data_IF_912761049308
#
_entry.id   IF_912761049308
#
_cell.length_a   1.000
_cell.length_b   1.000
_cell.length_c   1.000
_cell.angle_alpha   90.00
_cell.angle_beta   90.00
_cell.angle_gamma   90.00
#
_symmetry.space_group_name_H-M   'P 1'
#
loop_
_entity.id
_entity.type
_entity.pdbx_description
1 polymer ?
#
# COMPACT_ATOMS: atom_id res chain seq x y z
N UNK A 1 10.79 -6.61 14.04
CA UNK A 1 11.43 -5.22 14.13
C UNK A 1 9.91 -4.60 14.46
N UNK A 2 8.80 -4.60 15.07
CA UNK A 2 7.78 -4.07 15.20
C UNK A 2 7.63 -2.45 16.50
N UNK A 3 9.15 -2.60 16.70
CA UNK A 3 9.25 -0.98 17.83
C UNK A 3 9.62 0.15 17.22
N UNK A 4 9.67 -0.04 15.72
CA UNK A 4 9.58 1.37 15.17
C UNK A 4 8.74 1.79 14.32
N UNK A 5 7.54 1.40 14.34
CA UNK A 5 6.87 1.79 13.34
C UNK A 5 6.11 3.27 14.03
N UNK A 6 6.04 4.03 13.18
CA UNK A 6 4.74 5.53 13.49
C UNK A 6 3.70 4.51 14.23
N UNK A 7 2.92 5.23 15.10
CA UNK A 7 1.73 4.60 16.23
C UNK A 7 0.90 4.49 15.04
N UNK A 8 0.59 5.89 14.20
CA UNK A 8 -0.56 5.91 12.96
C UNK A 8 -0.92 4.63 11.98
N UNK A 9 1.13 4.10 12.03
CA UNK A 9 0.74 2.18 10.71
C UNK A 9 0.92 1.66 11.92
N UNK A 10 1.12 1.53 13.27
CA UNK A 10 0.88 0.11 13.79
C UNK A 10 -0.26 -0.09 14.26
N UNK A 11 -1.08 1.20 14.63
CA UNK A 11 -2.27 1.06 14.90
C UNK A 11 -3.35 1.04 13.75
N UNK A 12 -2.83 1.05 12.36
CA UNK A 12 -4.19 1.04 11.32
C UNK A 12 -4.16 -0.03 10.31
N UNK A 13 -2.49 -0.70 10.57
CA UNK A 13 -2.21 -1.45 9.24
C UNK A 13 -1.00 -2.21 9.24
N UNK A 14 -0.54 -3.07 8.22
CA UNK A 14 0.82 -4.12 8.66
C UNK A 14 0.77 -5.18 9.90
N UNK A 15 -0.78 -5.87 9.26
CA UNK A 15 -0.99 -6.65 10.32
C UNK A 15 0.13 -8.30 10.29
N UNK A 16 0.52 -8.08 8.91
CA UNK A 16 1.41 -9.56 8.20
C UNK A 16 2.86 -8.60 7.51
N UNK A 17 3.98 -9.46 7.28
CA UNK A 17 4.76 -9.13 6.02
C UNK A 17 4.21 -9.75 4.93
N UNK A 18 4.46 -9.73 3.83
CA UNK A 18 4.04 -10.30 2.74
C UNK A 18 5.44 -10.03 1.34
N UNK A 19 5.59 -10.66 0.98
CA UNK A 19 6.30 -10.96 -0.45
C UNK A 19 5.70 -10.43 -2.02
N UNK A 20 6.09 -9.53 -1.78
CA UNK A 20 5.34 -9.05 -3.30
C UNK A 20 5.32 -9.89 -4.67
N UNK A 21 6.37 -10.76 -4.78
CA UNK A 21 6.04 -11.66 -6.06
C UNK A 21 5.45 -12.48 -5.64
N UNK A 22 5.35 -13.41 -4.42
CA UNK A 22 4.18 -14.27 -4.35
C UNK A 22 2.79 -13.61 -4.65
N UNK A 23 2.45 -12.32 -3.80
CA UNK A 23 1.09 -11.55 -4.36
C UNK A 23 0.98 -11.78 -5.89
N UNK A 24 1.79 -11.33 -6.64
CA UNK A 24 1.72 -10.79 -8.01
C UNK A 24 1.83 -12.23 -8.84
N UNK A 25 2.05 -13.26 -8.20
CA UNK A 25 2.09 -15.12 -8.69
C UNK A 25 0.40 -15.28 -7.99
N UNK A 26 -0.38 -14.75 -7.54
CA UNK A 26 -1.89 -15.52 -7.26
C UNK A 26 -2.75 -14.96 -8.40
N UNK A 27 -3.45 -16.04 -9.21
CA UNK A 27 -4.07 -15.51 -9.88
C UNK A 27 -5.43 -15.57 -9.37
N UNK A 28 -5.87 -14.31 -9.64
CA UNK A 28 -7.09 -13.26 -8.83
C UNK A 28 -7.74 -12.44 -9.77
N UNK A 29 -9.24 -12.50 -9.98
CA UNK A 29 -10.02 -11.56 -10.81
C UNK A 29 -9.28 -10.17 -10.48
N UNK A 30 -9.43 -9.42 -11.47
CA UNK A 30 -9.53 -7.84 -11.58
C UNK A 30 -10.67 -7.40 -11.53
N UNK A 31 -11.01 -6.28 -10.76
CA UNK A 31 -11.98 -5.79 -10.48
C UNK A 31 -11.94 -4.13 -10.32
N UNK A 32 -12.98 -3.54 -10.50
CA UNK A 32 -12.64 -2.27 -10.09
C UNK A 32 -13.75 -1.37 -9.03
N UNK A 33 -12.32 -0.86 -7.89
CA UNK A 33 -13.21 -0.57 -7.08
C UNK A 33 -12.85 1.37 -6.92
N UNK A 34 -13.70 1.79 -5.84
CA UNK A 34 -14.10 3.50 -5.71
C UNK A 34 -12.80 3.94 -4.83
N UNK A 35 -11.73 4.75 -5.69
CA UNK A 35 -10.51 5.07 -4.74
C UNK A 35 -10.99 5.53 -3.71
N UNK A 36 -11.90 6.52 -3.37
CA UNK A 36 -12.56 6.79 -1.80
C UNK A 36 -12.07 5.58 -0.71
N UNK A 37 -12.56 4.48 -1.35
CA UNK A 37 -12.18 3.32 0.09
C UNK A 37 -10.71 3.10 0.19
N UNK A 38 -9.86 3.15 -0.67
CA UNK A 38 -8.25 3.56 -0.56
C UNK A 38 -7.59 4.83 0.02
N UNK A 39 -8.28 5.67 0.08
CA UNK A 39 -7.84 7.17 0.07
C UNK A 39 -7.46 7.46 1.48
N UNK A 40 -7.73 6.57 2.68
CA UNK A 40 -7.49 6.61 3.97
C UNK A 40 -6.29 6.45 4.41
N UNK A 41 -5.33 5.56 3.22
CA UNK A 41 -4.11 5.22 3.45
C UNK A 41 -3.38 6.83 2.70
N UNK A 42 -3.36 7.57 2.35
CA UNK A 42 -2.88 9.08 1.84
C UNK A 42 -2.50 9.98 3.00
N UNK A 43 -2.85 9.84 4.40
CA UNK A 43 -2.57 10.40 5.26
C UNK A 43 -1.41 9.37 6.17
N UNK A 44 -1.08 8.47 5.67
CA UNK A 44 -0.10 7.55 6.55
C UNK A 44 1.27 8.03 5.57
N UNK A 45 2.04 8.01 7.10
CA UNK A 45 3.98 7.99 6.16
C UNK A 45 4.13 6.56 5.61
N UNK A 46 3.81 6.31 4.71
CA UNK A 46 4.16 4.68 4.23
C UNK A 46 5.84 5.14 3.30
N UNK A 47 6.21 6.41 2.87
CA UNK A 47 7.05 6.38 2.23
C UNK A 47 8.28 7.18 2.62
N UNK A 48 9.50 6.94 2.25
CA UNK A 48 10.99 6.86 2.91
C UNK A 48 11.32 8.50 2.58
N UNK A 49 11.87 9.61 3.49
CA UNK A 49 12.48 10.58 2.74
C UNK A 49 13.70 10.14 3.52
N UNK A 50 14.84 10.90 2.19
CA UNK A 50 15.98 10.18 2.36
C UNK A 50 16.91 8.86 2.92
N UNK A 51 17.12 9.22 4.01
CA UNK A 51 17.15 7.43 5.05
C UNK A 51 15.98 7.04 6.05
N UNK A 52 15.04 7.94 6.03
CA UNK A 52 14.19 7.50 7.03
C UNK A 52 13.35 6.87 6.46
N UNK A 53 13.05 5.83 6.60
CA UNK A 53 11.79 5.12 6.45
C UNK A 53 10.44 5.97 7.05
N UNK A 54 9.27 5.19 6.56
CA UNK A 54 8.08 5.83 6.89
C UNK A 54 7.52 7.77 7.48
N UNK A 55 8.46 8.23 6.38
CA UNK A 55 8.68 9.75 7.03
C UNK A 55 7.54 10.70 6.14
N UNK A 56 6.97 10.58 5.08
CA UNK A 56 6.28 11.15 4.50
C UNK A 56 4.99 10.29 3.86
N UNK A 57 3.68 11.46 3.98
CA UNK A 57 2.52 11.03 3.13
C UNK A 57 2.47 11.03 1.50
N UNK A 58 1.32 9.92 1.40
CA UNK A 58 1.23 10.22 -0.36
C UNK A 58 0.89 12.36 0.03
N UNK A 59 -0.31 12.33 0.40
CA UNK A 59 -0.55 13.92 0.27
C UNK A 59 0.49 14.79 0.53
N UNK A 60 1.20 14.82 1.39
CA UNK A 60 2.53 15.78 1.29
C UNK A 60 2.80 15.84 0.22
N UNK A 61 3.39 14.50 -0.89
CA UNK A 61 3.75 14.39 -1.63
C UNK A 61 3.18 15.07 -2.88
N UNK A 62 2.12 15.27 -2.56
CA UNK A 62 1.28 15.60 -3.60
C UNK A 62 1.58 16.99 -3.48
N UNK A 63 0.51 17.51 -2.52
CA UNK A 63 0.44 19.30 -2.28
C UNK A 63 2.25 19.91 -2.28
N UNK A 64 3.69 19.01 -2.19
CA UNK A 64 4.88 19.80 -2.71
C UNK A 64 5.60 19.17 -3.55
N UNK A 65 5.46 19.15 -4.51
CA UNK A 65 5.53 17.79 -5.73
C UNK A 65 7.46 18.31 -6.12
N UNK A 66 8.22 19.93 -5.39
CA UNK A 66 9.09 19.99 -5.82
C UNK A 66 10.23 19.60 -4.74
N UNK A 67 9.47 19.61 -3.39
CA UNK A 67 9.94 18.90 -2.02
C UNK A 67 10.36 17.70 -2.23
N UNK A 68 9.44 16.98 -2.22
CA UNK A 68 9.65 15.21 -2.57
C UNK A 68 9.59 14.58 -4.17
N UNK A 69 10.50 15.64 -4.71
CA UNK A 69 10.83 14.97 -6.14
C UNK A 69 10.78 13.78 -6.50
N UNK A 70 11.59 13.35 -5.63
CA UNK A 70 11.71 11.78 -6.06
C UNK A 70 10.77 10.58 -5.73
N UNK A 71 9.47 10.85 -4.62
CA UNK A 71 8.13 10.32 -4.55
C UNK A 71 7.58 10.51 -5.89
N UNK A 72 7.40 11.75 -6.01
CA UNK A 72 6.24 12.26 -6.91
C UNK A 72 6.75 11.74 -8.31
N UNK A 73 8.02 11.61 -8.50
CA UNK A 73 8.54 11.54 -9.98
C UNK A 73 8.20 9.70 -10.23
N UNK A 74 8.25 9.11 -8.55
CA UNK A 74 7.63 7.32 -8.78
C UNK A 74 6.22 7.17 -9.21
N UNK A 75 5.40 8.49 -8.48
CA UNK A 75 3.88 8.53 -8.47
C UNK A 75 3.54 8.32 -9.92
N UNK A 76 4.35 9.76 -10.56
CA UNK A 76 4.16 9.65 -12.02
C UNK A 76 4.77 8.84 -12.71
N UNK A 77 5.43 7.94 -12.83
CA UNK A 77 6.35 7.08 -13.67
C UNK A 77 5.58 5.78 -13.77
N UNK A 78 4.75 5.52 -12.15
CA UNK A 78 3.85 4.30 -12.46
C UNK A 78 3.11 3.91 -13.70
N UNK A 79 3.20 3.19 -13.92
CA UNK A 79 2.17 2.43 -15.18
C UNK A 79 0.72 2.03 -14.50
N UNK A 80 -0.12 2.87 -14.97
CA UNK A 80 -1.49 2.31 -14.47
C UNK A 80 -2.51 1.18 -14.97
N UNK A 81 -1.85 0.17 -16.50
CA UNK A 81 -2.01 -0.64 -16.80
C UNK A 81 -2.35 -1.83 -15.88
N UNK A 82 -1.42 -1.90 -14.85
CA UNK A 82 -1.47 -3.28 -14.31
C UNK A 82 -2.25 -2.92 -12.65
N UNK A 83 -3.17 -4.00 -12.03
CA UNK A 83 -3.62 -3.90 -11.03
C UNK A 83 -3.03 -3.60 -10.18
N UNK A 84 -4.16 -2.96 -9.05
CA UNK A 84 -3.35 -2.95 -7.41
C UNK A 84 -3.54 -4.55 -6.79
N UNK A 85 -2.60 -4.64 -5.61
CA UNK A 85 -3.24 -5.77 -4.71
C UNK A 85 -3.35 -4.82 -3.28
N UNK A 86 -4.60 -5.75 -2.73
CA UNK A 86 -5.22 -4.85 -1.96
C UNK A 86 -5.75 -6.26 -1.02
N UNK A 87 -5.45 -6.21 0.57
CA UNK A 87 -5.82 -7.31 1.99
C UNK A 87 -6.86 -6.29 2.72
N UNK A 88 -7.58 -7.26 3.19
CA UNK A 88 -8.51 -6.57 4.95
C UNK A 88 -7.65 -6.80 5.66
N UNK A 89 -6.83 -5.66 6.42
CA UNK A 89 -6.88 -5.32 7.60
C UNK A 89 -7.68 -6.00 8.87
N UNK A 90 -6.79 -5.66 9.93
CA UNK A 90 -7.56 -6.33 11.51
C UNK A 90 -8.82 -5.19 11.65
N UNK A 91 -8.75 -3.81 11.14
CA UNK A 91 -10.11 -2.98 11.08
C UNK A 91 -11.00 -3.60 10.22
N UNK A 92 -10.70 -4.20 9.23
CA UNK A 92 -11.36 -4.53 7.85
C UNK A 92 -11.78 -3.48 7.10
N UNK A 93 -10.46 -2.84 7.13
CA UNK A 93 -10.06 -2.06 6.30
C UNK A 93 -9.45 -2.70 4.70
N UNK A 94 -10.16 -1.87 3.44
CA UNK A 94 -8.63 -2.58 2.56
C UNK A 94 -7.72 -1.63 2.36
N UNK A 95 -7.01 -2.24 2.37
CA UNK A 95 -5.18 -1.64 2.77
C UNK A 95 -4.47 -2.79 1.46
N UNK A 96 -3.48 -1.57 1.12
CA UNK A 96 -2.26 -1.75 0.41
C UNK A 96 -1.56 -2.66 0.67
N UNK A 97 -1.39 -3.83 -0.38
CA UNK A 97 -0.56 -4.87 -0.48
C UNK A 97 0.73 -4.22 -1.50
N UNK A 98 0.47 -3.77 -2.77
CA UNK A 98 1.03 -3.41 -3.75
C UNK A 98 0.60 -2.20 -4.76
N UNK A 99 0.70 -1.23 -4.80
CA UNK A 99 0.69 -0.68 -5.76
C UNK A 99 0.31 1.17 -5.16
N UNK A 100 0.72 1.33 -4.08
CA UNK A 100 0.35 2.69 -3.35
C UNK A 100 0.66 3.89 -4.37
N UNK A 101 1.52 3.91 -5.11
CA UNK A 101 2.07 5.04 -6.18
C UNK A 101 1.00 5.07 -7.30
N UNK A 102 0.54 3.81 -8.00
CA UNK A 102 -0.30 3.67 -8.62
C UNK A 102 -1.72 4.29 -8.13
N UNK A 103 -2.22 4.27 -7.17
CA UNK A 103 -3.78 4.40 -6.56
C UNK A 103 -3.20 6.17 -6.29
N UNK A 104 -2.38 6.77 -5.88
CA UNK A 104 -2.63 7.99 -5.87
C UNK A 104 -1.98 8.56 -7.43
N UNK A 105 -1.49 7.98 -8.49
CA UNK A 105 -1.55 8.71 -9.79
C UNK A 105 -2.87 8.90 -10.41
N UNK A 106 -3.80 7.83 -9.90
CA UNK A 106 -4.68 7.65 -10.54
C UNK A 106 -5.88 8.72 -9.59
N UNK A 107 -5.52 9.04 -9.04
CA UNK A 107 -6.28 10.08 -8.07
C UNK A 107 -5.83 11.51 -8.26
N UNK A 108 -4.60 11.58 -8.91
CA UNK A 108 -3.95 12.87 -9.16
C UNK A 108 -4.44 13.34 -10.71
N UNK A 109 -4.61 12.39 -11.48
CA UNK A 109 -5.51 12.37 -12.83
C UNK A 109 -6.87 12.54 -12.87
N UNK A 110 -7.62 12.51 -11.76
CA UNK A 110 -8.85 12.47 -11.77
C UNK A 110 -9.23 11.03 -11.69
N UNK A 111 -9.14 10.21 -11.55
CA UNK A 111 -9.71 8.61 -11.93
C UNK A 111 -10.47 8.76 -10.45
N UNK A 112 -11.99 8.38 -10.14
CA UNK A 112 -12.71 8.12 -9.18
C UNK A 112 -12.63 6.65 -8.95
N UNK A 113 -11.98 5.34 -9.69
CA UNK A 113 -11.88 4.31 -9.14
C UNK A 113 -10.42 3.59 -9.95
N UNK A 114 -9.95 2.09 -9.70
CA UNK A 114 -9.14 1.62 -9.91
C UNK A 114 -9.17 0.43 -9.96
N UNK A 115 -8.17 -0.64 -10.86
CA UNK A 115 -8.37 -1.88 -10.99
C UNK A 115 -7.72 -2.70 -9.52
N UNK A 116 -8.49 -3.37 -9.15
CA UNK A 116 -7.66 -4.05 -7.88
C UNK A 116 -7.56 -5.28 -8.18
N UNK A 117 -6.48 -5.93 -7.57
CA UNK A 117 -7.04 -7.73 -6.83
C UNK A 117 -7.06 -7.83 -5.79
N UNK A 118 -8.28 -8.65 -5.15
CA UNK A 118 -8.35 -9.00 -3.85
C UNK A 118 -7.61 -9.99 -3.16
N UNK A 119 -7.32 -9.97 -2.15
CA UNK A 119 -6.12 -10.82 -1.89
C UNK A 119 -7.18 -11.20 -0.73
N UNK A 120 -7.91 -12.20 -0.11
CA UNK A 120 -8.35 -12.52 0.81
C UNK A 120 -7.86 -13.60 1.58
N UNK A 121 -8.51 -14.23 3.12
CA UNK A 121 -7.75 -14.17 3.87
C UNK A 121 -7.18 -16.01 3.57
N UNK A 122 -7.92 -16.71 2.87
CA UNK A 122 -7.07 -17.51 2.07
C UNK A 122 -5.98 -18.12 1.98
N UNK A 123 -5.50 -16.51 0.96
CA UNK A 123 -4.56 -16.60 -0.03
C UNK A 123 -3.42 -16.22 1.03
N UNK A 124 -3.43 -15.67 2.63
CA UNK A 124 -2.52 -15.27 3.21
C UNK A 124 -1.13 -15.99 3.74
N UNK A 125 -1.81 -17.08 3.64
CA UNK A 125 -0.37 -18.36 4.07
C UNK A 125 0.20 -18.50 2.75
N UNK A 126 0.15 -18.13 1.71
CA UNK A 126 0.60 -18.45 0.39
C UNK A 126 1.34 -17.11 -0.04
N UNK A 127 1.06 -15.96 0.41
CA UNK A 127 1.94 -14.48 0.40
C UNK A 127 2.93 -13.93 1.44
N UNK A 128 2.98 -14.90 2.68
CA UNK A 128 3.33 -14.58 4.31
C UNK A 128 4.97 -14.78 3.63
N UNK A 129 6.28 -13.98 3.86
CA UNK A 129 7.32 -14.21 4.28
C UNK A 129 7.48 -15.38 5.43
N UNK A 130 8.24 -16.28 4.41
CA UNK A 130 8.82 -17.50 5.65
C UNK A 130 9.54 -17.36 6.81
N UNK A 131 10.02 -16.29 7.03
CA UNK A 131 10.67 -15.88 8.21
C UNK A 131 9.87 -14.50 8.51
N UNK A 132 8.98 -14.06 9.28
CA UNK A 132 8.90 -12.31 9.61
C UNK A 132 9.72 -12.25 10.65
N UNK A 133 10.42 -10.57 10.43
CA UNK A 133 10.83 -9.75 11.60
C UNK A 133 9.10 -9.81 12.69
N UNK A 134 8.15 -10.39 12.85
CA UNK A 134 6.41 -10.30 13.00
C UNK A 134 5.99 -11.54 13.37
N UNK A 135 6.63 -11.94 14.88
CA UNK A 135 6.01 -13.18 15.53
C UNK A 135 4.22 -12.65 15.92
N UNK A 136 3.23 -13.45 15.34
CA UNK A 136 2.22 -13.57 16.02
C UNK A 136 2.56 -14.21 17.27
N UNK A 137 1.97 -13.69 17.97
CA UNK A 137 2.30 -14.01 20.03
C UNK A 137 0.69 -14.67 19.89
N UNK A 138 0.38 -15.73 19.62
CA UNK A 138 -0.87 -16.78 20.43
C UNK A 138 -1.59 -16.21 21.61
#
# INVERSE_FOLDING_TARGET
MINNLPIAIRDNCLDFSWDNEKVWKLNLPVEKMAISKLAWQFDLPFWKYGKVKYAITPNQVMANPRKFRYQYNRTMNSDLKYPVHIAKNKKGKWEMLDGLHRVVKAKALGHRTIKVKKVYKKHIKDIVKANPAIRYQE
#
